data_IF_669014628267
#
_entry.id   IF_669014628267
#
_cell.length_a   1.000
_cell.length_b   1.000
_cell.length_c   1.000
_cell.angle_alpha   90.00
_cell.angle_beta   90.00
_cell.angle_gamma   90.00
#
_symmetry.space_group_name_H-M   'P 1'
#
loop_
_entity.id
_entity.type
_entity.pdbx_description
1 polymer ?
#
# COMPACT_ATOMS: atom_id res chain seq x y z
N UNK A 1 9.54 9.08 3.13
CA UNK A 1 7.96 9.21 1.66
C UNK A 1 6.83 9.87 2.37
N UNK A 2 6.62 9.61 3.46
CA UNK A 2 5.79 10.66 4.04
C UNK A 2 6.02 12.19 4.02
N UNK A 3 7.04 12.56 4.23
CA UNK A 3 7.63 13.55 4.70
C UNK A 3 7.29 14.94 3.00
N UNK A 4 7.66 13.53 1.91
CA UNK A 4 7.74 13.91 0.52
C UNK A 4 6.06 14.03 0.25
N UNK A 5 5.25 13.27 0.26
CA UNK A 5 3.87 13.12 0.06
C UNK A 5 3.30 14.46 0.66
N UNK A 6 3.66 14.84 1.91
CA UNK A 6 3.27 16.34 2.51
C UNK A 6 3.67 17.20 1.91
N UNK A 7 4.31 17.15 1.05
CA UNK A 7 4.36 18.57 -0.19
C UNK A 7 3.53 19.17 -0.98
N UNK A 8 2.78 17.68 -1.41
CA UNK A 8 1.38 17.98 -2.61
C UNK A 8 0.09 17.96 -1.80
N UNK A 9 -0.59 18.96 -1.18
CA UNK A 9 -1.77 18.27 -0.33
C UNK A 9 -2.75 18.61 -0.98
N UNK A 10 -2.67 19.15 -2.15
CA UNK A 10 -3.41 19.37 -3.16
C UNK A 10 -3.75 18.31 -4.03
N UNK A 11 -3.05 17.76 -4.40
CA UNK A 11 -2.99 16.09 -5.17
C UNK A 11 -2.97 14.65 -4.26
N UNK A 12 -2.22 14.56 -2.82
CA UNK A 12 -2.58 13.60 -2.33
C UNK A 12 -2.83 13.84 -0.53
N UNK A 13 -3.45 12.74 -0.20
CA UNK A 13 -4.17 13.04 1.10
C UNK A 13 -3.43 11.68 1.59
N UNK A 14 -2.81 11.79 2.84
CA UNK A 14 -1.51 11.02 3.44
C UNK A 14 -2.57 10.75 4.85
N UNK A 15 -3.55 9.45 4.97
CA UNK A 15 -3.79 9.04 5.88
C UNK A 15 -3.39 7.92 6.70
N UNK A 16 -2.89 8.38 8.18
CA UNK A 16 -2.13 7.58 8.96
C UNK A 16 -3.12 6.96 9.69
N UNK A 17 -3.14 5.45 9.75
CA UNK A 17 -3.99 4.45 10.49
C UNK A 17 -3.27 4.58 11.77
N UNK A 18 -2.04 4.70 12.49
CA UNK A 18 -1.57 4.16 13.89
C UNK A 18 -1.92 5.57 14.59
N UNK A 19 -1.97 6.75 13.93
CA UNK A 19 -2.02 8.22 14.37
C UNK A 19 -4.17 8.42 14.51
N UNK A 20 -4.29 7.74 13.29
CA UNK A 20 -5.86 7.92 13.79
C UNK A 20 -6.86 6.80 15.10
N UNK A 21 -6.60 5.47 14.61
CA UNK A 21 -6.67 4.50 15.22
C UNK A 21 -5.61 4.38 16.43
N UNK A 22 -5.13 4.80 17.33
CA UNK A 22 -4.14 4.62 18.43
C UNK A 22 -4.20 3.37 19.90
N UNK A 23 -5.66 3.22 19.43
CA UNK A 23 -6.42 2.34 20.54
C UNK A 23 -7.12 1.34 19.97
N UNK A 24 -7.01 1.02 18.49
CA UNK A 24 -7.11 0.03 17.62
C UNK A 24 -9.08 -0.40 17.43
N UNK A 25 -9.64 1.11 17.68
CA UNK A 25 -11.02 0.90 17.13
C UNK A 25 -11.32 1.52 16.08
N UNK A 26 -11.06 0.85 14.62
CA UNK A 26 -11.66 1.72 13.82
C UNK A 26 -13.19 2.04 13.38
N UNK A 27 -13.17 3.25 12.91
CA UNK A 27 -14.07 3.99 12.32
C UNK A 27 -14.58 3.60 11.31
N UNK A 28 -15.21 2.04 11.27
CA UNK A 28 -15.49 1.96 9.66
C UNK A 28 -16.53 1.96 8.73
N UNK A 29 -16.67 2.76 9.23
CA UNK A 29 -17.89 3.99 8.39
C UNK A 29 -17.30 5.45 7.53
N UNK A 30 -16.65 5.92 8.82
CA UNK A 30 -15.28 7.02 8.51
C UNK A 30 -14.88 6.48 7.69
N UNK A 31 -13.85 5.38 7.52
CA UNK A 31 -13.15 4.86 6.62
C UNK A 31 -13.44 4.13 5.19
N UNK A 32 -14.94 3.66 5.49
CA UNK A 32 -15.78 3.36 4.01
C UNK A 32 -15.72 4.77 3.29
N UNK A 33 -16.36 5.45 4.13
CA UNK A 33 -16.92 6.97 3.51
C UNK A 33 -15.32 7.72 2.66
N UNK A 34 -14.10 7.30 3.37
CA UNK A 34 -12.95 8.24 2.84
C UNK A 34 -12.72 7.08 1.39
N UNK A 35 -12.56 5.72 1.79
CA UNK A 35 -12.50 4.61 0.82
C UNK A 35 -13.23 5.45 -0.71
N UNK A 36 -14.49 5.70 -0.63
CA UNK A 36 -15.21 6.28 -2.03
C UNK A 36 -14.89 7.69 -2.54
N UNK A 37 -14.31 8.50 -1.75
CA UNK A 37 -13.89 9.90 -2.63
C UNK A 37 -12.67 9.29 -2.91
N UNK A 38 -11.79 8.62 -3.04
CA UNK A 38 -10.92 8.40 -3.75
C UNK A 38 -11.33 7.05 -5.03
N UNK A 39 -10.94 7.60 -6.12
CA UNK A 39 -10.38 6.39 -7.10
C UNK A 39 -9.15 5.73 -7.08
N UNK A 40 -7.97 6.29 -6.95
CA UNK A 40 -6.75 6.47 -6.07
C UNK A 40 -5.82 6.17 -4.99
N UNK A 41 -6.12 4.70 -4.81
CA UNK A 41 -5.26 4.49 -3.19
C UNK A 41 -4.40 3.97 -3.29
N UNK A 42 -3.50 3.97 -2.62
CA UNK A 42 -1.97 3.14 -2.16
C UNK A 42 -1.70 3.30 -0.73
N UNK A 43 -1.99 1.81 -0.41
CA UNK A 43 -1.77 0.69 0.63
C UNK A 43 -0.28 1.36 0.49
N UNK A 44 0.53 2.23 2.01
CA UNK A 44 1.73 2.40 2.28
C UNK A 44 2.21 1.63 3.29
N UNK A 45 2.86 0.83 3.74
CA UNK A 45 3.78 -0.30 4.98
C UNK A 45 4.62 -0.27 4.55
N UNK A 46 5.30 -0.60 5.79
CA UNK A 46 6.67 -1.97 5.89
C UNK A 46 6.77 -3.37 5.86
N UNK A 47 7.15 -3.65 5.39
CA UNK A 47 7.00 -5.74 4.86
C UNK A 47 7.25 -5.87 6.50
N UNK A 48 6.26 -6.88 7.29
CA UNK A 48 6.62 -7.56 8.52
C UNK A 48 6.19 -8.94 8.30
N UNK A 49 7.19 -9.45 8.52
CA UNK A 49 6.79 -10.79 8.30
C UNK A 49 6.08 -11.35 7.63
N UNK A 50 6.62 -10.60 6.32
CA UNK A 50 6.13 -10.88 4.88
C UNK A 50 4.69 -10.66 4.71
N UNK A 51 4.25 -9.28 5.53
CA UNK A 51 2.97 -8.65 5.74
C UNK A 51 2.93 -7.61 5.69
N UNK A 52 2.07 -6.92 5.95
CA UNK A 52 1.34 -5.66 6.53
C UNK A 52 1.23 -5.69 7.84
N UNK A 53 1.99 -4.75 8.80
CA UNK A 53 1.65 -4.35 9.66
C UNK A 53 0.24 -4.81 10.23
N UNK A 54 -0.04 -5.29 11.90
CA UNK A 54 -1.45 -5.78 12.31
C UNK A 54 -2.37 -5.17 12.20
N UNK A 55 -2.67 -3.60 12.32
CA UNK A 55 -3.01 -2.51 12.09
C UNK A 55 -4.01 -2.32 11.04
N UNK A 56 -3.07 -2.35 9.95
CA UNK A 56 -3.77 -2.61 8.34
C UNK A 56 -4.13 -4.05 8.31
N UNK A 57 -3.73 -4.89 8.74
CA UNK A 57 -4.68 -6.25 8.34
C UNK A 57 -6.35 -6.51 9.09
N UNK A 58 -6.07 -5.81 10.40
CA UNK A 58 -7.23 -5.62 10.76
C UNK A 58 -8.52 -4.30 10.34
N UNK A 59 -7.42 -3.41 9.62
CA UNK A 59 -8.15 -2.35 8.76
C UNK A 59 -8.64 -2.80 7.59
N UNK A 60 -7.73 -3.69 6.88
CA UNK A 60 -8.65 -4.65 5.68
C UNK A 60 -10.11 -5.17 5.98
N UNK A 61 -9.59 -6.22 7.09
CA UNK A 61 -10.69 -7.15 7.37
C UNK A 61 -12.32 -6.84 8.19
N UNK A 62 -12.30 -5.37 8.90
CA UNK A 62 -13.30 -4.85 9.09
C UNK A 62 -13.48 -3.39 8.30
N UNK A 63 -13.05 -3.30 7.27
CA UNK A 63 -13.68 -2.24 6.42
C UNK A 63 -14.06 -2.59 5.41
N UNK A 64 -13.66 -3.50 4.42
CA UNK A 64 -14.00 -4.41 3.61
C UNK A 64 -14.77 -5.58 4.15
N UNK A 65 -15.89 -4.96 4.34
CA UNK A 65 -17.28 -5.89 4.75
C UNK A 65 -18.03 -6.50 3.67
N UNK A 66 -18.48 -7.64 4.16
CA UNK A 66 -19.77 -8.22 3.18
C UNK A 66 -20.60 -7.05 2.37
N UNK A 67 -21.09 -7.51 0.75
CA UNK A 67 -22.11 -6.42 0.79
C UNK A 67 -21.67 -4.93 0.61
N UNK A 68 -20.51 -4.49 1.00
CA UNK A 68 -20.07 -3.44 0.75
C UNK A 68 -18.64 -3.42 0.05
N UNK A 69 -17.52 -4.13 0.37
CA UNK A 69 -16.42 -4.21 -0.71
C UNK A 69 -16.95 -5.83 -1.70
N UNK A 70 -17.48 -6.73 -0.89
CA UNK A 70 -17.40 -7.93 -1.90
C UNK A 70 -19.10 -8.41 -1.58
N UNK A 71 -19.22 -10.11 -2.29
CA UNK A 71 -20.63 -10.41 -2.63
C UNK A 71 -21.34 -9.64 -2.94
N UNK A 72 -22.81 -10.11 -2.62
CA UNK A 72 -23.76 -9.70 -4.44
C UNK A 72 -24.07 -8.11 -4.56
N UNK A 73 -23.73 -7.13 -3.30
CA UNK A 73 -24.06 -6.00 -3.60
C UNK A 73 -22.97 -5.05 -3.04
N UNK A 74 -21.69 -5.80 -3.13
CA UNK A 74 -20.34 -5.23 -2.73
C UNK A 74 -19.67 -4.72 -3.82
N UNK A 75 -19.42 -3.74 -4.40
CA UNK A 75 -19.39 -2.89 -5.13
C UNK A 75 -18.55 -1.73 -5.38
N UNK A 76 -18.35 -1.21 -3.85
CA UNK A 76 -17.82 0.23 -3.40
C UNK A 76 -16.22 0.50 -4.13
N UNK A 77 -15.37 -1.01 -4.11
CA UNK A 77 -14.57 -0.25 -4.61
C UNK A 77 -13.79 -1.48 -6.31
N UNK A 78 -15.14 -1.34 -6.75
CA UNK A 78 -15.00 -1.90 -7.83
C UNK A 78 -14.41 -0.71 -9.23
N UNK A 79 -13.65 -1.19 -10.13
CA UNK A 79 -12.88 -0.35 -10.71
C UNK A 79 -11.64 0.82 -9.95
N UNK A 80 -12.04 0.55 -8.54
CA UNK A 80 -10.81 1.34 -7.98
C UNK A 80 -9.46 1.22 -8.19
N UNK A 81 -8.40 2.15 -8.59
CA UNK A 81 -7.17 1.99 -8.64
C UNK A 81 -6.50 1.92 -7.40
N UNK A 82 -6.28 0.63 -7.09
CA UNK A 82 -5.75 0.34 -5.95
C UNK A 82 -3.97 -0.34 -6.13
N UNK A 83 -3.12 0.19 -5.17
CA UNK A 83 -1.47 0.13 -5.49
C UNK A 83 -1.09 -0.16 -3.95
N UNK A 84 -0.07 -0.60 -3.95
CA UNK A 84 0.89 -1.11 -2.62
C UNK A 84 2.49 -0.05 -2.65
N UNK A 85 2.88 0.09 -1.41
CA UNK A 85 4.07 0.94 -1.55
C UNK A 85 4.74 -0.04 -0.14
N UNK A 86 5.97 -0.57 -0.80
CA UNK A 86 6.16 -1.15 0.51
C UNK A 86 7.97 -0.85 0.85
N UNK A 87 8.05 -1.05 1.81
CA UNK A 87 9.52 -0.90 2.42
C UNK A 87 9.79 -2.57 3.07
N UNK A 88 11.05 -2.52 2.80
CA UNK A 88 11.08 -3.93 3.24
C UNK A 88 13.08 -4.01 3.79
N UNK A 89 13.22 -4.55 5.10
CA UNK A 89 14.27 -4.28 5.35
C UNK A 89 15.05 -6.05 5.17
N UNK A 90 14.99 -6.15 4.18
CA UNK A 90 16.19 -7.17 3.44
C UNK A 90 16.01 -6.50 2.26
N UNK A 91 17.61 -6.76 1.20
CA UNK A 91 17.99 -6.99 0.55
C UNK A 91 17.34 -7.09 -0.97
N UNK A 92 17.28 -6.49 -2.06
CA UNK A 92 16.77 -7.05 -3.24
C UNK A 92 16.67 -8.39 -3.72
N UNK A 93 17.87 -8.30 -3.57
CA UNK A 93 18.41 -9.84 -4.15
C UNK A 93 18.36 -11.38 -3.12
N UNK A 94 17.48 -10.87 -2.13
CA UNK A 94 16.70 -11.63 -0.83
C UNK A 94 15.87 -12.01 -1.36
N UNK A 95 15.09 -10.67 -2.59
CA UNK A 95 13.84 -11.32 -2.98
C UNK A 95 13.35 -11.99 -4.39
N UNK A 96 14.26 -13.11 -4.65
CA UNK A 96 13.93 -13.59 -5.98
C UNK A 96 13.78 -15.46 -5.41
N UNK A 97 13.73 -16.37 -6.70
CA UNK A 97 14.12 -17.58 -6.59
C UNK A 97 15.83 -17.76 -6.28
N UNK A 98 16.15 -18.88 -5.50
CA UNK A 98 17.27 -19.16 -4.83
C UNK A 98 18.04 -18.26 -4.24
N UNK A 99 17.02 -16.89 -3.99
CA UNK A 99 17.53 -15.86 -2.91
C UNK A 99 17.59 -16.48 -1.42
N UNK A 100 17.43 -15.26 -0.59
CA UNK A 100 17.79 -15.62 0.99
C UNK A 100 16.34 -16.06 1.52
N UNK A 101 14.89 -15.16 0.98
CA UNK A 101 13.59 -15.30 1.31
C UNK A 101 13.06 -16.25 0.48
N UNK A 102 13.67 -16.97 -0.90
CA UNK A 102 13.31 -17.97 -1.53
C UNK A 102 11.86 -17.50 -2.82
N UNK A 103 11.40 -16.37 -2.60
CA UNK A 103 10.22 -16.21 -3.25
C UNK A 103 10.82 -14.85 -3.86
N UNK A 104 9.92 -13.88 -4.61
CA UNK A 104 10.00 -12.70 -5.30
C UNK A 104 9.14 -11.92 -3.83
N UNK A 105 9.16 -10.70 -4.25
CA UNK A 105 8.09 -9.70 -3.77
C UNK A 105 6.82 -9.75 -4.43
N UNK A 106 6.77 -9.49 -5.32
CA UNK A 106 5.38 -10.20 -6.46
C UNK A 106 4.68 -11.14 -5.61
N UNK A 107 5.48 -12.38 -5.57
CA UNK A 107 4.76 -13.74 -4.63
C UNK A 107 4.60 -13.58 -3.33
N UNK A 108 5.37 -12.68 -2.32
CA UNK A 108 4.72 -12.47 -1.10
C UNK A 108 3.55 -11.22 -1.23
N UNK A 109 3.38 -10.71 -2.02
CA UNK A 109 2.27 -9.56 -2.29
C UNK A 109 0.81 -10.20 -2.84
N UNK A 110 1.38 -11.54 -3.22
CA UNK A 110 0.07 -11.81 -4.17
C UNK A 110 -1.45 -12.11 -2.87
N UNK A 111 -1.45 -12.02 -1.73
CA UNK A 111 -2.42 -11.93 -0.52
C UNK A 111 -3.37 -10.59 -1.06
N UNK A 112 -2.63 -9.52 -1.23
CA UNK A 112 -3.15 -8.10 -1.30
C UNK A 112 -3.33 -7.94 -2.60
N UNK A 113 -2.69 -8.51 -3.94
CA UNK A 113 -3.48 -8.50 -5.21
C UNK A 113 -4.88 -9.09 -5.35
N UNK A 114 -4.94 -10.57 -4.61
CA UNK A 114 -5.80 -11.42 -4.99
C UNK A 114 -6.98 -10.52 -3.43
N UNK A 115 -6.81 -9.70 -2.88
CA UNK A 115 -7.86 -8.96 -2.02
C UNK A 115 -8.45 -8.38 -2.81
N UNK A 116 -7.57 -7.34 -3.50
CA UNK A 116 -8.21 -6.41 -4.24
C UNK A 116 -8.69 -6.64 -5.81
N UNK A 117 -8.51 -7.72 -5.96
CA UNK A 117 -9.42 -8.22 -7.23
C UNK A 117 -10.29 -9.02 -6.58
N UNK A 118 -10.36 -9.61 -5.60
CA UNK A 118 -11.62 -10.17 -5.15
C UNK A 118 -12.62 -9.10 -4.74
N UNK A 119 -12.16 -7.95 -4.45
CA UNK A 119 -13.28 -6.68 -4.09
C UNK A 119 -13.30 -5.54 -5.18
N UNK A 120 -12.91 -6.30 -6.91
CA UNK A 120 -13.06 -5.81 -8.26
C UNK A 120 -12.59 -4.79 -8.25
N UNK A 121 -11.30 -4.13 -7.71
CA UNK A 121 -10.15 -3.39 -7.69
C UNK A 121 -9.58 -3.51 -8.59
N UNK A 122 -9.14 -2.62 -9.16
CA UNK A 122 -7.93 -2.52 -10.40
C UNK A 122 -6.30 -2.33 -9.68
N UNK A 123 -5.73 -4.05 -9.58
CA UNK A 123 -4.36 -3.72 -9.04
C UNK A 123 -3.43 -2.99 -9.60
N UNK A 124 -2.84 -2.22 -9.20
CA UNK A 124 -1.55 -1.52 -9.76
C UNK A 124 0.17 -1.93 -9.53
N UNK A 125 0.83 -2.04 -9.99
CA UNK A 125 1.98 -2.33 -10.48
C UNK A 125 2.39 -1.57 -8.96
N UNK A 126 3.04 -2.84 -8.10
CA UNK A 126 3.66 -2.16 -6.47
C UNK A 126 4.83 -0.90 -6.83
N UNK A 127 4.72 0.13 -5.65
CA UNK A 127 6.38 0.70 -5.63
C UNK A 127 7.04 -0.20 -4.15
N UNK A 128 8.15 -0.12 -4.39
CA UNK A 128 9.22 -0.75 -3.42
C UNK A 128 10.68 -0.22 -2.89
N UNK A 129 10.97 -0.16 -1.90
CA UNK A 129 12.06 0.36 -1.43
C UNK A 129 13.00 -1.12 -0.83
N UNK A 130 14.31 -1.48 -0.76
CA UNK A 130 14.83 -2.65 -0.14
C UNK A 130 15.45 -1.68 0.89
N UNK A 131 16.05 -2.56 1.49
CA UNK A 131 17.32 -2.41 2.71
C UNK A 131 16.99 -1.28 3.59
N UNK A 132 16.04 -1.55 3.46
CA UNK A 132 15.30 -0.20 4.94
C UNK A 132 15.21 -1.17 6.22
N UNK A 133 16.33 -0.64 7.19
CA UNK A 133 16.18 -1.27 8.42
C UNK A 133 17.06 -0.69 9.84
N UNK A 134 16.23 -0.41 10.24
CA UNK A 134 17.36 0.26 11.84
C UNK A 134 18.77 -0.59 11.99
N UNK A 135 18.81 -2.08 11.50
CA UNK A 135 19.76 -2.79 11.83
C UNK A 135 20.76 -2.41 10.79
N UNK A 136 20.34 -2.51 9.17
CA UNK A 136 20.74 -2.53 8.52
C UNK A 136 20.14 -1.54 7.54
N UNK A 137 20.78 -0.48 7.62
CA UNK A 137 20.66 1.11 6.88
C UNK A 137 21.72 0.75 5.43
N UNK A 138 21.16 0.34 3.83
CA UNK A 138 21.67 0.50 3.52
C UNK A 138 22.14 1.71 2.19
N UNK A 139 20.87 2.15 2.72
CA UNK A 139 20.47 3.59 1.68
C UNK A 139 21.16 5.08 2.33
N UNK A 140 21.52 5.53 1.92
CA UNK A 140 21.77 7.01 1.91
C UNK A 140 20.85 8.08 2.25
N UNK A 141 20.71 9.24 2.93
CA UNK A 141 19.51 10.11 2.80
C UNK A 141 19.61 10.73 1.42
N UNK A 142 20.57 10.32 0.69
CA UNK A 142 20.14 11.35 -0.39
C UNK A 142 19.78 9.94 -1.40
N UNK A 143 20.21 8.93 -1.55
CA UNK A 143 19.21 7.82 -1.84
C UNK A 143 17.39 7.92 -1.38
N UNK A 144 17.41 7.62 -0.24
CA UNK A 144 16.14 8.10 0.28
C UNK A 144 15.41 9.00 -0.15
N UNK A 145 15.76 10.33 -0.45
CA UNK A 145 15.36 11.39 -0.60
C UNK A 145 15.06 11.26 -2.38
N UNK A 146 15.89 10.69 -3.18
CA UNK A 146 15.51 10.44 -4.12
C UNK A 146 14.37 9.46 -4.51
N UNK A 147 14.01 8.00 -3.55
CA UNK A 147 13.35 7.43 -3.81
C UNK A 147 11.65 8.02 -3.79
N UNK A 148 12.08 8.97 -2.81
CA UNK A 148 10.41 9.56 -2.24
C UNK A 148 9.90 10.31 -2.88
N UNK A 149 11.19 10.92 -3.98
CA UNK A 149 10.49 11.58 -5.12
C UNK A 149 10.19 10.76 -6.14
N UNK A 150 10.77 9.89 -6.64
CA UNK A 150 10.25 8.51 -7.39
C UNK A 150 8.82 7.91 -7.10
N UNK A 151 8.46 8.24 -5.54
CA UNK A 151 7.23 7.99 -5.39
C UNK A 151 6.26 8.65 -5.47
N UNK A 152 6.22 9.40 -5.68
CA UNK A 152 5.44 10.51 -5.74
C UNK A 152 5.15 10.59 -7.51
N UNK A 153 6.20 10.05 -8.46
CA UNK A 153 6.59 10.15 -9.69
C UNK A 153 5.57 8.82 -9.81
N UNK A 154 5.85 7.83 -9.38
CA UNK A 154 4.82 6.80 -9.11
C UNK A 154 3.01 6.98 -9.09
N UNK A 155 3.01 7.48 -8.24
CA UNK A 155 1.73 7.97 -7.84
C UNK A 155 0.96 8.97 -8.92
N UNK A 156 1.58 9.39 -9.56
CA UNK A 156 1.13 10.16 -10.76
C UNK A 156 1.07 9.60 -11.75
N UNK A 157 2.19 8.48 -12.15
CA UNK A 157 1.94 7.86 -13.43
C UNK A 157 1.08 6.82 -13.40
N UNK A 158 0.67 6.25 -12.24
CA UNK A 158 -0.68 4.99 -11.78
C UNK A 158 -2.06 5.66 -11.61
N UNK A 159 -1.95 6.93 -11.66
CA UNK A 159 -3.27 7.80 -11.57
C UNK A 159 -3.26 8.21 -12.69
N UNK A 160 -2.77 8.28 -14.11
CA UNK A 160 -2.74 8.55 -15.14
C UNK A 160 -3.17 7.54 -16.65
N UNK A 161 -2.38 6.29 -16.17
CA UNK A 161 -2.17 5.10 -16.62
C UNK A 161 -3.43 4.19 -17.59
N UNK A 162 -4.86 4.50 -16.65
CA UNK A 162 -5.85 3.80 -16.85
C UNK A 162 -6.69 4.42 -17.84
N UNK A 163 -6.86 5.30 -18.53
CA UNK A 163 -7.91 5.71 -19.58
C UNK A 163 -7.35 5.82 -20.91
N UNK A 164 -6.68 4.20 -21.33
CA UNK A 164 -6.14 3.39 -22.47
C UNK A 164 -7.17 2.26 -22.60
#
# INVERSE_FOLDING_TARGET
WKEELLKYPQEIEVHELYREYPDWNIDVKREQELLIKYEHIIFQFPLYWFNCPPLLKKWLDEVFEYNWAYGLNGDKLKNKKIGLAVTTGGKREYYKHGGKNKFSLDEVLIPFEETINYAQGIYLPYFSVYGVSPHINELSDDELGKNAKEYVEYIRKTREEVDK
#
